data_IF_476878747973
#
_entry.id   IF_476878747973
#
_cell.length_a   1.000
_cell.length_b   1.000
_cell.length_c   1.000
_cell.angle_alpha   90.00
_cell.angle_beta   90.00
_cell.angle_gamma   90.00
#
_symmetry.space_group_name_H-M   'P 1'
#
loop_
_entity.id
_entity.type
_entity.pdbx_description
1 polymer ?
#
# COMPACT_ATOMS: atom_id res chain seq x y z
N UNK A 1 -22.93 -1.99 8.05
CA UNK A 1 -21.86 -2.31 7.66
C UNK A 1 -21.68 -2.76 5.88
N UNK A 2 -20.76 -2.44 5.52
CA UNK A 2 -20.69 -2.53 3.76
C UNK A 2 -19.61 -3.78 3.56
N UNK A 3 -20.00 -4.67 2.64
CA UNK A 3 -19.11 -5.78 2.67
C UNK A 3 -19.37 -5.95 1.04
N UNK A 4 -17.82 -6.17 0.49
CA UNK A 4 -17.13 -6.79 -0.87
C UNK A 4 -16.41 -7.69 -0.94
N UNK A 5 -17.41 -8.63 -1.47
CA UNK A 5 -16.33 -10.01 -1.31
C UNK A 5 -16.03 -10.40 -2.83
N UNK A 6 -14.75 -10.51 -2.61
CA UNK A 6 -13.86 -10.72 -3.90
C UNK A 6 -14.01 -12.34 -4.03
N UNK A 7 -13.97 -12.87 -5.68
CA UNK A 7 -13.57 -14.15 -6.08
C UNK A 7 -12.24 -14.94 -5.07
N UNK A 8 -12.02 -15.74 -4.60
CA UNK A 8 -10.82 -15.62 -3.47
C UNK A 8 -10.30 -16.35 -5.36
N UNK A 9 -10.43 -17.23 -5.99
CA UNK A 9 -9.55 -18.13 -7.28
C UNK A 9 -8.73 -16.56 -8.04
N UNK A 10 -9.76 -15.96 -8.28
CA UNK A 10 -9.69 -14.39 -8.72
C UNK A 10 -8.34 -13.69 -8.19
N UNK A 11 -8.36 -13.07 -6.80
CA UNK A 11 -7.84 -12.65 -5.89
C UNK A 11 -6.37 -13.82 -5.65
N UNK A 12 -6.31 -14.93 -5.70
CA UNK A 12 -5.13 -15.56 -6.16
C UNK A 12 -4.28 -15.55 -7.12
N UNK A 13 -5.23 -15.67 -8.47
CA UNK A 13 -4.29 -15.60 -9.74
C UNK A 13 -4.32 -14.61 -10.11
N UNK A 14 -4.68 -13.02 -9.57
CA UNK A 14 -4.09 -12.03 -9.57
C UNK A 14 -2.85 -12.25 -8.60
N UNK A 15 -2.57 -12.42 -7.50
CA UNK A 15 -1.33 -12.57 -7.03
C UNK A 15 -0.44 -13.12 -7.20
N UNK A 16 -0.91 -14.38 -7.98
CA UNK A 16 0.22 -14.92 -8.85
C UNK A 16 0.50 -14.32 -10.05
N UNK A 17 -0.18 -13.53 -10.59
CA UNK A 17 0.40 -13.22 -11.43
C UNK A 17 1.45 -11.69 -11.25
N UNK A 18 1.06 -11.12 -10.47
CA UNK A 18 1.83 -10.13 -9.76
C UNK A 18 3.37 -10.50 -9.36
N UNK A 19 3.38 -11.82 -8.99
CA UNK A 19 4.20 -13.00 -8.92
C UNK A 19 5.15 -12.99 -10.06
N UNK A 20 5.20 -13.69 -10.72
CA UNK A 20 4.89 -13.72 -12.47
C UNK A 20 5.46 -12.86 -13.13
N UNK A 21 5.08 -11.39 -12.51
CA UNK A 21 5.71 -10.22 -13.17
C UNK A 21 6.86 -10.10 -12.68
N UNK A 22 6.91 -10.07 -11.45
CA UNK A 22 8.72 -10.16 -10.56
C UNK A 22 8.70 -8.35 -10.21
N UNK A 23 7.66 -7.54 -9.96
CA UNK A 23 7.02 -6.44 -10.04
C UNK A 23 7.29 -6.45 -8.11
N UNK A 24 7.68 -4.96 -7.55
CA UNK A 24 7.57 -4.75 -6.36
C UNK A 24 5.90 -4.50 -6.04
N UNK A 25 5.60 -4.28 -4.89
CA UNK A 25 4.38 -4.19 -4.20
C UNK A 25 3.50 -4.85 -4.69
N UNK A 26 3.19 -6.20 -4.06
CA UNK A 26 2.33 -6.65 -4.53
C UNK A 26 0.76 -6.71 -3.52
N UNK A 27 1.20 -5.84 -2.52
CA UNK A 27 -0.06 -5.34 -1.62
C UNK A 27 -1.02 -4.28 -2.52
N UNK A 28 -0.72 -3.82 -3.40
CA UNK A 28 -1.26 -2.93 -4.19
C UNK A 28 -2.21 -3.21 -4.30
N UNK A 29 -2.89 -4.79 -4.95
CA UNK A 29 -3.90 -5.48 -5.13
C UNK A 29 -4.90 -4.99 -3.89
N UNK A 30 -4.55 -5.11 -2.49
CA UNK A 30 -5.97 -4.83 -1.58
C UNK A 30 -5.88 -3.47 -0.94
N UNK A 31 -4.31 -2.74 -1.65
CA UNK A 31 -5.03 -1.39 -1.44
C UNK A 31 -5.89 -1.03 -2.10
N UNK A 32 -5.93 -0.86 -3.48
CA UNK A 32 -7.00 -0.63 -4.59
C UNK A 32 -8.01 -1.03 -4.43
N UNK A 33 -8.35 -2.56 -4.08
CA UNK A 33 -9.30 -2.53 -3.78
C UNK A 33 -10.24 -1.96 -2.20
N UNK A 34 -9.57 -1.77 -1.50
CA UNK A 34 -10.05 -1.06 -0.11
C UNK A 34 -10.27 0.28 -0.28
N UNK A 35 -9.33 1.06 -1.26
CA UNK A 35 -10.13 2.53 -1.46
C UNK A 35 -10.81 2.50 -2.47
N UNK A 36 -10.90 1.84 -3.82
CA UNK A 36 -12.37 1.27 -4.27
C UNK A 36 -13.46 1.38 -4.06
N UNK A 37 -13.67 0.90 -2.68
CA UNK A 37 -14.58 -0.60 -2.01
C UNK A 37 -15.37 0.74 -1.38
N UNK A 38 -14.23 1.57 -0.12
CA UNK A 38 -14.21 2.88 0.69
C UNK A 38 -15.13 4.04 -0.29
N UNK A 39 -14.91 4.16 -1.62
CA UNK A 39 -15.13 5.28 -2.63
C UNK A 39 -16.24 4.97 -2.82
N UNK A 40 -16.91 3.44 -3.57
CA UNK A 40 -18.03 2.72 -3.77
C UNK A 40 -19.12 2.97 -2.35
N UNK A 41 -18.82 2.64 -1.36
CA UNK A 41 -19.82 2.56 0.15
C UNK A 41 -20.29 4.59 0.35
N UNK A 42 -18.88 5.41 -0.05
CA UNK A 42 -19.59 6.49 -0.04
C UNK A 42 -20.33 7.54 -0.79
N UNK A 43 -20.28 6.40 -2.61
CA UNK A 43 -20.88 6.81 -3.67
C UNK A 43 -22.59 6.30 -2.69
N UNK A 44 -22.64 5.32 -2.40
CA UNK A 44 -24.11 4.14 -2.20
C UNK A 44 -24.82 4.99 -1.18
N UNK A 45 -23.69 5.55 -0.12
CA UNK A 45 -24.56 6.55 0.95
C UNK A 45 -24.98 7.66 0.90
N UNK A 46 -23.91 8.37 -0.31
CA UNK A 46 -24.32 10.00 -0.56
C UNK A 46 -23.15 10.63 0.77
N UNK A 47 -22.24 9.93 0.97
CA UNK A 47 -21.62 10.34 1.83
C UNK A 47 -20.18 10.99 1.20
N UNK A 48 -19.96 12.38 2.20
CA UNK A 48 -18.46 13.38 1.29
C UNK A 48 -17.68 12.83 2.08
N UNK A 49 -16.93 12.12 3.13
CA UNK A 49 -16.10 12.05 4.12
C UNK A 49 -15.77 10.54 4.13
N UNK A 50 -14.74 10.35 3.63
CA UNK A 50 -13.97 8.92 4.36
C UNK A 50 -13.45 8.93 5.50
N UNK A 51 -13.42 8.46 7.06
CA UNK A 51 -12.60 9.21 8.04
C UNK A 51 -11.56 8.17 7.78
N UNK A 52 -9.72 8.13 7.96
CA UNK A 52 -8.80 7.01 7.93
C UNK A 52 -8.21 7.09 8.99
N UNK A 53 -8.10 5.54 9.95
CA UNK A 53 -6.93 6.22 10.76
C UNK A 53 -5.56 6.42 10.38
N UNK A 54 -5.28 6.82 9.05
CA UNK A 54 -4.07 7.12 8.59
C UNK A 54 -3.85 8.24 9.83
N UNK A 55 -2.36 8.80 9.50
CA UNK A 55 -1.88 9.89 9.86
C UNK A 55 -0.38 10.57 9.43
N UNK A 56 -0.07 11.53 9.75
CA UNK A 56 1.50 11.90 9.28
C UNK A 56 2.11 11.59 10.09
N UNK A 57 1.84 11.39 11.71
CA UNK A 57 2.81 11.19 12.74
C UNK A 57 3.78 10.36 12.67
N UNK A 58 3.29 9.55 12.07
CA UNK A 58 3.68 7.91 11.96
C UNK A 58 3.88 7.52 10.64
N UNK A 59 3.21 7.55 10.12
CA UNK A 59 3.38 8.14 8.07
C UNK A 59 3.59 8.94 7.42
N UNK A 60 3.73 9.92 8.08
CA UNK A 60 4.05 11.39 7.03
C UNK A 60 5.26 11.16 5.78
N UNK A 61 6.23 10.38 6.35
CA UNK A 61 6.93 10.44 5.23
C UNK A 61 7.04 9.49 4.15
N UNK A 62 7.08 10.48 2.75
CA UNK A 62 7.13 9.99 1.12
C UNK A 62 7.61 8.22 1.34
N UNK A 63 7.08 7.71 0.68
CA UNK A 63 7.78 6.04 0.32
C UNK A 63 9.01 6.51 -0.50
N UNK A 64 10.00 6.35 -0.39
CA UNK A 64 11.51 6.07 -1.11
C UNK A 64 11.07 5.65 -2.90
N UNK A 65 11.25 6.42 -3.87
CA UNK A 65 11.36 6.19 -5.03
C UNK A 65 11.90 4.68 -5.38
N UNK A 66 10.85 3.82 -6.32
CA UNK A 66 10.83 2.25 -6.72
C UNK A 66 10.61 1.66 -5.35
N UNK A 67 10.26 2.20 -4.00
CA UNK A 67 9.93 0.89 -2.71
C UNK A 67 8.29 0.69 -2.77
N UNK A 68 7.26 1.42 -3.56
CA UNK A 68 5.87 0.94 -3.71
C UNK A 68 6.18 1.59 -5.10
N UNK A 69 4.23 1.41 -5.66
CA UNK A 69 3.82 1.64 -6.83
C UNK A 69 2.77 2.34 -6.62
N UNK A 70 1.98 2.89 -7.43
CA UNK A 70 0.42 3.92 -7.45
C UNK A 70 -0.26 2.48 -7.27
N UNK A 71 -1.78 2.66 -5.93
CA UNK A 71 -2.36 1.88 -5.71
C UNK A 71 -3.68 2.72 -6.80
N UNK A 72 -3.38 3.87 -7.77
CA UNK A 72 -4.33 4.18 -8.36
C UNK A 72 -3.89 3.42 -9.87
N UNK A 73 -3.58 2.48 -10.09
CA UNK A 73 -2.96 2.08 -11.45
C UNK A 73 -3.34 0.70 -11.89
N UNK A 74 -4.67 1.13 -11.70
CA UNK A 74 -5.74 -0.39 -12.10
C UNK A 74 -5.48 -0.52 -13.81
N UNK A 75 -4.71 -0.22 -14.62
CA UNK A 75 -4.09 -0.01 -16.04
C UNK A 75 -2.98 -1.35 -15.78
N UNK A 76 -2.16 -0.98 -15.04
CA UNK A 76 -1.12 -1.58 -14.65
C UNK A 76 -1.36 -3.15 -14.11
N UNK A 77 -2.25 -3.47 -13.31
CA UNK A 77 -2.94 -4.12 -12.29
C UNK A 77 -3.72 -4.97 -13.88
N UNK A 78 -4.15 -4.87 -14.29
CA UNK A 78 -4.64 -5.38 -15.81
C UNK A 78 -4.21 -5.47 -16.90
N UNK A 79 -2.42 -4.88 -16.94
CA UNK A 79 -1.91 -5.52 -18.15
C UNK A 79 -1.18 -6.76 -17.51
N UNK A 80 -0.48 -6.90 -16.56
CA UNK A 80 0.02 -7.55 -16.01
C UNK A 80 -0.81 -8.61 -15.63
N UNK A 81 -1.92 -8.73 -15.63
CA UNK A 81 -2.86 -10.04 -15.13
C UNK A 81 -3.28 -10.74 -16.57
N UNK A 82 -3.60 -10.04 -17.97
CA UNK A 82 -2.98 -10.22 -19.30
C UNK A 82 -2.17 -11.04 -19.72
N UNK A 83 -0.73 -10.86 -18.73
CA UNK A 83 0.29 -11.40 -19.66
C UNK A 83 0.36 -12.52 -18.53
N UNK A 84 -0.07 -12.75 -17.73
CA UNK A 84 0.59 -13.47 -16.58
C UNK A 84 -0.14 -14.37 -16.04
N UNK A 85 -1.43 -13.94 -15.71
CA UNK A 85 -2.76 -14.56 -15.43
C UNK A 85 -3.69 -15.30 -16.03
N UNK A 86 -4.64 -16.48 -15.72
CA UNK A 86 -5.88 -17.60 -16.12
C UNK A 86 -6.77 -16.88 -16.20
N UNK A 87 -7.17 -15.82 -15.45
CA UNK A 87 -8.48 -15.49 -15.00
C UNK A 87 -8.58 -14.13 -15.53
N UNK A 88 -9.89 -13.51 -15.70
CA UNK A 88 -10.49 -12.42 -15.92
C UNK A 88 -10.07 -11.73 -14.51
N UNK A 89 -10.33 -10.29 -14.57
CA UNK A 89 -10.33 -9.43 -13.00
C UNK A 89 -12.18 -9.27 -13.38
N UNK A 90 -13.03 -9.51 -12.32
CA UNK A 90 -14.63 -9.49 -12.17
C UNK A 90 -14.78 -9.07 -11.07
N UNK A 91 -14.45 -9.76 -10.09
CA UNK A 91 -15.03 -9.27 -8.67
C UNK A 91 -13.56 -8.34 -7.63
N UNK A 92 -12.75 -8.53 -7.75
CA UNK A 92 -11.43 -7.29 -7.54
C UNK A 92 -11.55 -5.94 -8.10
N UNK A 93 -11.98 -5.41 -7.00
CA UNK A 93 -12.11 -3.73 -7.48
C UNK A 93 -10.47 -3.22 -7.26
N UNK A 94 -10.56 -2.29 -8.54
CA UNK A 94 -9.33 -1.78 -9.03
C UNK A 94 -9.80 -0.20 -9.10
N UNK A 95 -8.82 0.78 -8.49
CA UNK A 95 -9.06 1.81 -8.50
C UNK A 95 -8.10 2.51 -9.05
N UNK A 96 -8.57 3.55 -10.08
CA UNK A 96 -7.63 3.81 -11.21
C UNK A 96 -7.20 5.62 -10.90
N UNK A 97 -6.55 6.02 -11.68
CA UNK A 97 -6.11 8.09 -11.54
C UNK A 97 -7.39 8.39 -11.42
N UNK A 98 -7.84 8.04 -12.96
CA UNK A 98 -9.25 8.58 -13.29
C UNK A 98 -10.43 8.82 -12.37
N UNK A 99 -10.42 7.79 -11.55
CA UNK A 99 -11.45 7.62 -10.58
C UNK A 99 -11.42 8.54 -9.67
N UNK A 100 -10.21 8.62 -9.45
CA UNK A 100 -9.57 9.62 -8.04
C UNK A 100 -10.28 10.86 -8.34
N UNK A 101 -9.49 10.84 -10.30
CA UNK A 101 -10.43 12.82 -10.36
C UNK A 101 -11.77 12.80 -10.49
N UNK A 102 -12.32 11.54 -10.61
CA UNK A 102 -13.73 11.91 -10.50
C UNK A 102 -14.67 11.89 -9.64
N UNK A 103 -14.47 11.42 -7.96
CA UNK A 103 -14.71 11.00 -6.73
C UNK A 103 -14.22 12.48 -5.96
N UNK A 104 -12.59 12.93 -6.67
CA UNK A 104 -12.51 13.90 -5.67
C UNK A 104 -13.05 15.38 -6.37
N UNK A 105 -12.53 15.46 -7.19
CA UNK A 105 -12.57 16.79 -7.94
C UNK A 105 -14.61 17.11 -8.25
N UNK A 106 -15.00 16.40 -9.16
CA UNK A 106 -16.48 16.35 -9.78
C UNK A 106 -17.30 16.03 -8.77
N UNK A 107 -17.26 14.86 -7.90
CA UNK A 107 -18.26 14.83 -6.68
C UNK A 107 -17.76 15.13 -5.37
N UNK A 108 -16.06 16.18 -5.14
CA UNK A 108 -16.02 16.29 -3.89
C UNK A 108 -15.96 15.37 -2.84
N UNK A 109 -15.50 14.32 -3.06
CA UNK A 109 -15.57 13.27 -2.20
C UNK A 109 -13.60 13.46 -1.36
N UNK A 110 -13.91 13.07 -0.01
CA UNK A 110 -12.41 13.40 0.45
C UNK A 110 -12.16 12.34 1.49
N UNK A 111 -10.98 12.08 1.44
CA UNK A 111 -10.51 10.99 2.05
C UNK A 111 -9.63 11.47 3.15
N UNK A 112 -9.83 11.79 4.38
CA UNK A 112 -9.69 12.61 5.77
C UNK A 112 -8.84 11.45 6.63
N UNK A 113 -7.39 11.91 6.45
CA UNK A 113 -6.62 11.77 7.91
C UNK A 113 -7.18 11.90 9.12
N UNK A 114 -8.02 11.38 9.78
CA UNK A 114 -8.65 12.06 11.02
C UNK A 114 -7.58 11.97 12.23
N UNK A 115 -6.86 10.82 12.33
CA UNK A 115 -6.08 11.51 13.34
C UNK A 115 -5.02 12.68 13.53
N UNK A 116 -5.17 12.94 12.15
CA UNK A 116 -4.13 13.83 11.89
C UNK A 116 -4.97 15.63 12.64
N UNK A 117 -6.38 15.51 12.84
CA UNK A 117 -6.83 16.31 13.81
C UNK A 117 -6.06 16.56 15.29
N UNK A 118 -5.67 15.36 15.96
CA UNK A 118 -5.22 15.19 17.07
C UNK A 118 -3.80 15.18 17.58
N UNK A 119 -2.93 15.70 18.48
CA UNK A 119 -1.39 15.10 18.91
C UNK A 119 -1.57 13.73 19.01
N UNK A 120 -1.34 13.10 17.87
CA UNK A 120 -1.53 11.66 18.09
C UNK A 120 0.22 10.81 17.79
N UNK A 121 0.12 10.51 19.74
CA UNK A 121 1.07 9.80 19.72
C UNK A 121 0.64 8.36 19.87
N UNK A 122 1.95 7.77 19.08
CA UNK A 122 1.40 6.06 19.07
C UNK A 122 1.57 5.46 20.21
N UNK A 123 2.34 5.60 21.55
CA UNK A 123 2.33 4.68 22.95
C UNK A 123 1.36 5.01 23.49
N UNK A 124 0.77 6.15 23.55
CA UNK A 124 -0.64 6.79 24.24
C UNK A 124 -1.87 5.96 23.98
N UNK A 125 -1.83 5.72 22.33
CA UNK A 125 -2.81 5.35 21.67
C UNK A 125 -3.22 4.14 22.19
N UNK A 126 -1.42 3.33 21.65
CA UNK A 126 -1.59 1.86 22.30
C UNK A 126 -2.18 1.44 24.06
N UNK A 127 -1.58 2.17 24.67
CA UNK A 127 -2.46 2.03 26.38
C UNK A 127 -3.72 2.55 26.25
N UNK A 128 -4.07 3.46 26.07
CA UNK A 128 -5.93 3.36 25.73
C UNK A 128 -7.02 2.49 25.14
N UNK A 129 -6.10 1.62 24.02
CA UNK A 129 -6.69 0.34 23.23
C UNK A 129 -6.41 -0.96 24.13
N UNK A 130 -5.31 -0.96 24.95
CA UNK A 130 -4.90 -1.93 25.93
C UNK A 130 -6.16 -2.02 26.63
N UNK A 131 -6.85 -0.80 27.74
CA UNK A 131 -7.88 -0.78 28.25
C UNK A 131 -8.88 -0.84 27.38
N UNK A 132 -9.10 -1.40 26.36
CA UNK A 132 -10.69 -2.04 25.78
C UNK A 132 -9.79 -3.54 25.34
N UNK A 133 -8.75 -4.21 25.88
CA UNK A 133 -9.05 -5.48 25.31
C UNK A 133 -7.87 -5.53 23.72
N UNK A 134 -7.08 -4.47 23.05
CA UNK A 134 -6.28 -4.43 21.93
C UNK A 134 -4.90 -5.10 22.82
N UNK A 135 -4.52 -5.90 21.46
CA UNK A 135 -3.08 -6.71 21.83
C UNK A 135 -2.29 -6.27 20.64
N UNK A 136 -1.74 -5.84 21.12
CA UNK A 136 -0.32 -4.79 20.03
C UNK A 136 0.85 -6.06 19.36
N UNK A 137 0.58 -6.04 18.19
CA UNK A 137 1.66 -6.52 17.22
C UNK A 137 3.01 -6.20 17.32
N UNK A 138 3.99 -7.05 17.17
CA UNK A 138 5.18 -7.00 16.94
C UNK A 138 5.60 -5.78 16.05
N UNK A 139 5.32 -5.69 15.24
CA UNK A 139 5.49 -4.51 14.23
C UNK A 139 4.31 -3.77 13.77
N UNK A 140 4.04 -3.01 12.69
CA UNK A 140 3.42 -1.90 12.06
C UNK A 140 2.67 -2.93 10.73
N UNK A 141 1.68 -3.42 10.64
CA UNK A 141 0.76 -4.25 9.67
C UNK A 141 0.91 -5.66 9.88
N UNK A 142 1.55 -5.95 10.98
CA UNK A 142 1.33 -7.76 11.20
C UNK A 142 0.63 -8.35 11.61
N UNK A 143 -0.92 -8.04 11.54
CA UNK A 143 -1.91 -7.84 11.28
C UNK A 143 -2.93 -8.72 10.28
N UNK A 144 -1.58 -8.89 8.77
CA UNK A 144 -2.04 -10.01 8.43
C UNK A 144 -0.85 -10.73 7.99
N UNK A 145 -1.00 -12.30 7.67
CA UNK A 145 0.04 -13.33 7.83
C UNK A 145 1.17 -12.73 6.42
N UNK A 146 0.09 -12.61 5.15
CA UNK A 146 0.43 -12.14 3.67
C UNK A 146 1.81 -10.80 3.71
N UNK A 147 0.80 -9.42 4.44
CA UNK A 147 2.00 -8.08 4.44
C UNK A 147 2.72 -8.52 5.22
N UNK A 148 2.68 -9.21 6.19
CA UNK A 148 4.04 -9.74 7.26
C UNK A 148 5.46 -10.31 6.37
N UNK A 149 4.68 -11.59 5.68
CA UNK A 149 5.49 -12.28 4.99
C UNK A 149 6.08 -11.22 3.85
N UNK A 150 4.99 -10.93 3.13
CA UNK A 150 5.57 -10.00 1.87
C UNK A 150 7.05 -8.51 2.79
N UNK A 151 6.68 -8.31 3.73
CA UNK A 151 7.50 -6.73 4.15
C UNK A 151 8.89 -7.45 5.01
N UNK A 152 8.76 -8.32 5.69
CA UNK A 152 9.64 -9.10 6.35
C UNK A 152 10.36 -9.95 5.56
N UNK A 153 10.37 -10.71 4.53
CA UNK A 153 10.54 -11.80 4.07
C UNK A 153 10.87 -11.31 2.24
N UNK A 154 10.32 -11.38 1.20
CA UNK A 154 10.25 -11.07 0.15
C UNK A 154 10.68 -9.55 -0.16
N UNK A 155 9.86 -8.05 0.75
CA UNK A 155 10.96 -7.58 0.31
C UNK A 155 12.65 -7.27 0.39
N UNK A 156 13.22 -7.52 1.63
CA UNK A 156 14.28 -7.50 1.88
C UNK A 156 15.01 -8.48 1.32
N UNK A 157 14.62 -9.47 0.74
CA UNK A 157 15.16 -11.19 -0.01
C UNK A 157 15.46 -10.62 -1.57
N UNK A 158 14.49 -10.19 -1.90
CA UNK A 158 14.30 -9.96 -3.41
C UNK A 158 14.65 -8.51 -4.41
N UNK A 159 13.81 -7.46 -2.93
CA UNK A 159 13.80 -6.25 -3.80
C UNK A 159 14.97 -5.43 -3.08
N UNK A 160 15.74 -6.04 -2.13
CA UNK A 160 16.87 -5.15 -0.93
C UNK A 160 15.98 -4.04 -0.15
N UNK A 161 14.56 -3.93 -0.06
CA UNK A 161 13.80 -3.02 0.48
C UNK A 161 13.28 -3.51 2.10
N UNK A 162 13.46 -2.60 2.82
CA UNK A 162 13.49 -2.87 4.37
C UNK A 162 12.44 -1.87 4.49
N UNK A 163 11.28 -1.84 5.18
CA UNK A 163 10.46 -0.59 5.17
C UNK A 163 10.19 -0.22 6.69
N UNK A 164 10.86 -0.84 7.42
CA UNK A 164 11.31 -0.55 8.99
C UNK A 164 12.32 0.75 8.69
N UNK A 165 13.19 1.04 7.73
CA UNK A 165 13.89 2.02 7.75
C UNK A 165 12.83 3.52 7.65
N UNK A 166 11.89 3.48 6.77
CA UNK A 166 10.82 4.38 6.42
C UNK A 166 9.67 4.71 7.89
N UNK A 167 9.61 3.41 8.50
CA UNK A 167 8.74 3.63 9.36
C UNK A 167 9.56 4.38 10.85
N UNK A 168 10.93 3.70 10.89
CA UNK A 168 11.70 3.90 12.67
C UNK A 168 11.97 5.90 12.07
N UNK A 169 12.31 5.94 10.73
CA UNK A 169 12.84 7.38 10.44
C UNK A 169 11.13 8.20 10.85
N UNK A 170 9.95 7.92 10.80
CA UNK A 170 9.06 8.99 10.93
C UNK A 170 8.93 9.15 12.64
N UNK A 171 9.03 8.38 13.35
CA UNK A 171 8.80 8.13 14.55
C UNK A 171 10.53 8.75 14.94
N UNK A 172 11.32 9.17 14.52
CA UNK A 172 12.91 9.63 14.71
C UNK A 172 12.76 11.34 14.47
N UNK A 173 11.87 11.63 13.09
CA UNK A 173 11.51 12.78 13.35
C UNK A 173 10.36 13.76 13.52
N UNK A 174 9.31 12.86 14.25
CA UNK A 174 8.50 13.22 14.64
C UNK A 174 8.30 13.26 16.51
N UNK A 175 10.26 13.19 17.35
CA UNK A 175 10.30 13.01 18.36
C UNK A 175 9.68 11.28 19.58
N UNK A 176 9.81 10.75 18.76
CA UNK A 176 8.78 9.78 19.21
C UNK A 176 9.65 8.44 19.86
N UNK A 177 10.95 8.53 19.03
CA UNK A 177 12.09 7.44 18.92
C UNK A 177 13.21 8.30 19.30
N UNK A 178 14.20 7.39 19.82
CA UNK A 178 15.65 8.01 19.66
C UNK A 178 16.51 7.35 18.38
N UNK A 179 17.22 8.29 18.13
CA UNK A 179 17.86 7.70 16.35
C UNK A 179 18.73 6.60 16.84
N UNK A 180 19.37 6.05 17.74
CA UNK A 180 20.16 5.07 18.23
C UNK A 180 19.43 4.17 18.68
N UNK A 181 18.14 4.07 19.03
CA UNK A 181 17.38 2.97 19.40
C UNK A 181 16.79 2.27 17.92
N UNK A 182 16.20 3.70 17.02
CA UNK A 182 16.01 2.66 15.80
C UNK A 182 16.61 2.40 14.96
N UNK A 183 18.07 2.93 14.93
CA UNK A 183 19.21 2.10 14.58
C UNK A 183 19.61 0.51 15.19
N UNK A 184 19.31 0.62 16.43
CA UNK A 184 19.60 -0.95 17.40
C UNK A 184 18.54 -1.75 16.59
N UNK A 185 17.45 -1.38 16.62
CA UNK A 185 16.08 -2.44 15.97
C UNK A 185 16.16 -2.67 14.90
N UNK A 186 17.23 -2.00 13.23
CA UNK A 186 17.37 -1.99 12.47
C UNK A 186 18.57 -3.34 12.31
N UNK A 187 19.44 -3.65 13.45
CA UNK A 187 20.08 -4.55 13.56
C UNK A 187 19.48 -5.91 13.61
N UNK A 188 18.36 -6.31 14.04
CA UNK A 188 17.05 -7.24 14.07
C UNK A 188 17.00 -7.92 12.62
N UNK A 189 16.57 -9.00 12.81
CA UNK A 189 16.18 -9.58 11.64
C UNK A 189 14.85 -9.17 11.59
N UNK A 190 14.20 -8.70 10.28
CA UNK A 190 12.79 -8.45 10.14
C UNK A 190 11.96 -9.30 11.02
N UNK A 191 11.87 -10.56 10.84
CA UNK A 191 11.35 -11.45 11.76
C UNK A 191 11.73 -12.29 12.81
N UNK A 192 11.26 -11.82 13.88
CA UNK A 192 11.84 -12.20 15.08
C UNK A 192 11.84 -13.50 15.82
N UNK A 193 11.05 -14.15 15.22
CA UNK A 193 10.84 -15.86 15.42
C UNK A 193 10.87 -16.09 14.02
N UNK A 194 12.03 -17.02 13.97
CA UNK A 194 12.02 -17.58 12.51
C UNK A 194 10.74 -19.23 13.13
N UNK A 195 10.22 -19.54 13.84
CA UNK A 195 9.30 -20.57 13.60
C UNK A 195 7.89 -20.02 12.45
N UNK A 196 7.33 -18.81 13.19
CA UNK A 196 6.83 -18.16 12.84
C UNK A 196 7.17 -17.78 11.17
N UNK A 197 8.36 -17.08 11.33
CA UNK A 197 8.61 -17.26 9.35
C UNK A 197 8.82 -18.22 8.83
N UNK A 198 9.18 -19.78 8.84
CA UNK A 198 8.40 -20.77 8.32
C UNK A 198 6.89 -21.19 8.42
N UNK A 199 6.18 -20.95 9.64
CA UNK A 199 4.70 -21.08 9.14
C UNK A 199 4.33 -20.04 8.35
N UNK A 200 4.62 -18.61 8.30
CA UNK A 200 3.40 -17.83 7.79
C UNK A 200 4.02 -18.35 6.22
N UNK A 201 5.55 -18.72 6.03
CA UNK A 201 5.96 -19.23 4.29
C UNK A 201 4.92 -20.42 3.88
N UNK A 202 4.79 -21.11 4.90
CA UNK A 202 4.27 -22.27 4.13
C UNK A 202 2.75 -21.99 3.99
N UNK A 203 1.95 -21.55 4.85
CA UNK A 203 0.58 -20.67 4.75
C UNK A 203 0.55 -19.91 3.00
N UNK A 204 1.58 -19.09 3.55
CA UNK A 204 1.10 -17.83 2.11
C UNK A 204 1.53 -18.92 0.82
N UNK A 205 2.50 -20.13 0.68
CA UNK A 205 2.72 -20.58 -0.22
C UNK A 205 1.46 -21.72 -0.82
N UNK A 206 0.92 -22.64 0.69
CA UNK A 206 -0.27 -23.17 0.00
C UNK A 206 -1.38 -22.35 -0.17
N UNK A 207 -1.45 -21.17 0.11
CA UNK A 207 -2.46 -20.57 0.05
C UNK A 207 -2.42 -19.82 -1.94
N UNK A 208 -1.50 -19.31 -2.02
CA UNK A 208 -1.13 -19.08 -3.69
C UNK A 208 -0.71 -20.65 -4.62
N UNK A 209 -1.19 -21.62 -3.78
CA UNK A 209 -0.84 -22.72 -4.86
C UNK A 209 1.05 -22.65 -5.50
N UNK A 210 1.29 -22.16 -4.16
CA UNK A 210 2.96 -22.10 -5.18
C UNK A 210 3.90 -23.47 -4.48
N UNK A 211 5.05 -24.23 -4.90
CA UNK A 211 6.06 -25.21 -4.48
C UNK A 211 7.21 -24.48 -3.23
N UNK A 212 7.94 -24.74 -3.07
CA UNK A 212 8.84 -24.21 -2.17
C UNK A 212 9.90 -24.25 -3.10
N UNK A 213 10.15 -25.00 -4.29
CA UNK A 213 11.11 -24.32 -5.74
C UNK A 213 10.91 -23.44 -6.78
N UNK A 214 9.90 -23.18 -6.78
CA UNK A 214 8.76 -22.16 -7.56
C UNK A 214 9.18 -20.87 -6.57
N UNK A 215 8.91 -20.85 -5.51
CA UNK A 215 8.83 -19.59 -4.77
C UNK A 215 10.93 -18.96 -4.34
N UNK A 216 11.30 -20.70 -4.76
CA UNK A 216 12.79 -19.88 -4.16
C UNK A 216 13.62 -19.49 -5.77
N UNK A 217 12.67 -20.47 -6.65
CA UNK A 217 13.36 -19.52 -7.98
C UNK A 217 12.50 -18.10 -8.45
N UNK A 218 11.27 -17.49 -7.98
CA UNK A 218 11.16 -16.49 -7.92
C UNK A 218 12.30 -15.14 -6.78
N UNK A 219 12.53 -15.80 -5.92
CA UNK A 219 13.35 -15.01 -5.14
C UNK A 219 14.52 -14.63 -5.75
N UNK A 220 15.10 -15.88 -6.69
CA UNK A 220 16.42 -15.79 -7.22
C UNK A 220 16.32 -14.12 -8.70
N UNK A 221 14.87 -14.53 -9.49
CA UNK A 221 14.40 -13.91 -10.46
C UNK A 221 14.57 -12.14 -10.32
N UNK A 222 15.38 -11.68 -11.03
CA UNK A 222 15.90 -10.03 -10.99
C UNK A 222 14.34 -9.40 -10.53
N UNK A 223 14.73 -8.47 -9.92
CA UNK A 223 13.03 -7.48 -10.15
C UNK A 223 12.80 -6.80 -11.27
N UNK A 224 11.47 -6.97 -11.82
CA UNK A 224 11.39 -5.67 -13.03
C UNK A 224 10.34 -4.92 -12.37
N UNK A 225 10.77 -3.83 -13.20
CA UNK A 225 9.81 -2.35 -12.80
C UNK A 225 8.37 -2.21 -13.57
N UNK A 226 7.63 -1.98 -12.57
CA UNK A 226 6.27 -1.67 -12.87
C UNK A 226 6.16 -0.99 -14.33
N UNK A 227 7.28 0.05 -14.79
CA UNK A 227 7.16 0.58 -16.08
C UNK A 227 7.47 0.09 -17.32
N UNK A 228 8.04 -1.21 -17.20
CA UNK A 228 7.54 -2.28 -18.35
C UNK A 228 6.50 -2.89 -18.91
N UNK A 229 5.19 -2.43 -17.54
CA UNK A 229 4.08 -2.91 -18.34
C UNK A 229 3.29 -1.73 -18.56
N UNK A 230 2.44 -1.71 -18.93
CA UNK A 230 1.41 -0.72 -19.67
C UNK A 230 0.60 -0.31 -18.48
N UNK A 231 0.88 1.19 -18.26
CA UNK A 231 0.51 2.34 -17.13
C UNK A 231 -0.15 3.59 -16.76
N UNK A 232 -1.43 3.81 -16.25
CA UNK A 232 -2.06 5.22 -15.85
C UNK A 232 -0.98 5.88 -15.68
N UNK A 233 0.17 6.02 -14.63
CA UNK A 233 1.01 6.83 -14.34
C UNK A 233 1.52 7.77 -15.75
N UNK A 234 2.27 7.67 -17.08
CA UNK A 234 2.46 8.36 -17.81
C UNK A 234 1.50 9.60 -17.83
N UNK A 235 0.31 8.83 -18.29
CA UNK A 235 -1.03 9.85 -18.33
C UNK A 235 -1.38 11.04 -17.04
N UNK A 236 -1.28 10.46 -16.66
CA UNK A 236 -1.69 10.79 -15.12
C UNK A 236 -0.60 12.51 -14.34
N UNK A 237 0.50 12.02 -15.02
CA UNK A 237 1.60 12.80 -14.94
C UNK A 237 1.89 14.20 -15.97
N UNK A 238 1.44 13.51 -17.35
CA UNK A 238 1.03 14.49 -18.19
C UNK A 238 -0.35 15.77 -18.19
N UNK A 239 -1.03 15.18 -17.21
CA UNK A 239 -2.56 16.01 -16.84
C UNK A 239 -1.79 16.69 -15.54
N UNK A 240 -1.59 16.43 -14.39
CA UNK A 240 -1.02 16.74 -13.79
C UNK A 240 -0.17 17.98 -13.91
N UNK A 241 0.52 18.32 -15.26
CA UNK A 241 2.21 18.87 -15.56
C UNK A 241 0.91 20.03 -15.73
N UNK A 242 -0.34 19.47 -16.72
CA UNK A 242 -0.66 20.62 -17.38
C UNK A 242 -1.96 21.29 -16.24
N UNK A 243 -2.31 21.11 -15.57
CA UNK A 243 -3.30 21.84 -14.20
C UNK A 243 -2.10 22.81 -13.82
N UNK A 244 -0.88 22.34 -13.11
CA UNK A 244 0.00 22.91 -12.65
C UNK A 244 0.29 24.16 -13.17
N UNK A 245 1.03 24.05 -14.52
CA UNK A 245 0.97 24.96 -15.83
C UNK A 245 -0.63 26.32 -16.01
N UNK A 246 -1.82 25.85 -16.07
CA UNK A 246 -2.89 26.19 -16.13
C UNK A 246 -2.89 27.25 -15.04
N UNK A 247 -2.87 26.69 -13.62
CA UNK A 247 -2.87 27.66 -12.39
C UNK A 247 -1.74 28.39 -12.15
N UNK A 248 -0.40 28.15 -12.68
CA UNK A 248 0.51 29.13 -12.83
C UNK A 248 0.25 30.27 -13.49
N UNK A 249 -0.69 30.20 -14.67
CA UNK A 249 -1.69 31.35 -15.98
C UNK A 249 -2.19 31.78 -15.22
N UNK A 250 -2.60 31.40 -14.26
CA UNK A 250 -4.07 32.17 -13.58
C UNK A 250 -3.91 32.50 -12.39
N UNK A 251 -2.86 32.38 -11.20
CA UNK A 251 -1.98 33.04 -10.21
C UNK A 251 -0.96 34.55 -11.01
N UNK A 252 -0.86 34.44 -12.14
CA UNK A 252 0.31 35.78 -12.76
C UNK A 252 -0.69 36.88 -12.57
N UNK A 253 -2.50 36.84 -12.95
CA UNK A 253 -2.92 38.20 -12.85
C UNK A 253 -3.33 39.15 -11.49
N UNK A 254 -2.58 38.33 -10.73
CA UNK A 254 -2.73 39.28 -9.15
C UNK A 254 -2.08 40.04 -8.39
N UNK A 255 -1.14 40.52 -8.92
CA UNK A 255 -0.02 41.55 -8.44
C UNK A 255 0.73 42.72 -9.30
N UNK A 256 -1.12 43.78 -9.18
CA UNK A 256 -0.53 45.13 -9.38
C UNK A 256 -1.99 45.94 -8.49
N UNK A 257 -0.62 46.13 -7.36
CA UNK A 257 -1.20 47.44 -6.86
C UNK A 257 -1.08 48.07 -5.63
#
# INVERSE_FOLDING_TARGET
MFTHVIDWRENRDLQRSMFAADVIDIEMLMDSAMIQTNFEAARKFGVKFILSGSNTATEGMQMPRGWNHSKYDARNVRAIQRRFGTRPIKTHPLYSFWRFGMDRVICGRQWVSFLDYYDYNKERAVEILKGIGYHPYPYKHYESVFTRFYQACILPEKFGVDKRKLHLSTLVISGQMERSEALSTLEDDPYPDPVQKVDDRQFVLKKLGLSEAEFEQYLRRPPVPHSTYTSEIPRARKVGQLLRGARRLFTFEGRSR
#
